data_IF_761360680665
#
_entry.id   IF_761360680665
#
_cell.length_a   1.000
_cell.length_b   1.000
_cell.length_c   1.000
_cell.angle_alpha   90.00
_cell.angle_beta   90.00
_cell.angle_gamma   90.00
#
_symmetry.space_group_name_H-M   'P 1'
#
loop_
_entity.id
_entity.type
_entity.pdbx_description
1 polymer ?
#
# COMPACT_ATOMS: atom_id res chain seq x y z
N UNK A 1 -57.94 -7.85 39.91
CA UNK A 1 -57.79 -6.54 40.20
C UNK A 1 -56.33 -6.29 39.67
N UNK A 2 -56.84 -5.73 38.14
CA UNK A 2 -55.01 -5.14 37.56
C UNK A 2 -54.61 -3.43 37.79
N UNK A 3 -54.01 -3.25 38.75
CA UNK A 3 -53.55 -2.28 38.49
C UNK A 3 -52.61 -1.25 37.71
N UNK A 4 -53.55 -0.54 36.67
CA UNK A 4 -53.36 0.40 35.93
C UNK A 4 -52.48 1.47 36.70
N UNK A 5 -51.17 1.31 36.02
CA UNK A 5 -49.88 2.09 36.34
C UNK A 5 -50.31 3.77 35.16
N UNK A 6 -50.69 4.50 35.77
CA UNK A 6 -50.88 5.66 35.32
C UNK A 6 -49.84 5.89 34.65
N UNK A 7 -49.56 6.03 33.46
CA UNK A 7 -48.73 6.78 32.37
C UNK A 7 -48.51 8.26 33.19
N UNK A 8 -47.02 8.55 33.31
CA UNK A 8 -46.80 9.90 33.31
C UNK A 8 -46.93 10.72 32.68
N UNK A 9 -47.58 11.93 32.92
CA UNK A 9 -48.21 12.62 31.93
C UNK A 9 -47.21 13.58 31.49
N UNK A 10 -47.55 14.68 30.36
CA UNK A 10 -46.19 14.83 29.24
C UNK A 10 -45.43 15.94 29.75
N UNK A 11 -45.90 16.50 30.79
CA UNK A 11 -45.24 17.46 31.76
C UNK A 11 -43.90 16.51 32.90
N UNK A 12 -44.72 15.33 33.62
CA UNK A 12 -43.62 14.31 33.98
C UNK A 12 -42.48 13.69 33.51
N UNK A 13 -42.77 13.93 32.13
CA UNK A 13 -42.11 12.96 31.18
C UNK A 13 -41.02 13.57 30.55
N UNK A 14 -41.20 15.17 30.69
CA UNK A 14 -40.22 16.00 30.04
C UNK A 14 -39.33 16.44 31.41
N UNK A 15 -40.07 16.61 32.90
CA UNK A 15 -39.09 16.58 34.11
C UNK A 15 -37.90 15.45 33.91
N UNK A 16 -38.51 14.29 33.65
CA UNK A 16 -37.80 13.38 33.54
C UNK A 16 -36.32 12.93 32.66
N UNK A 17 -36.55 13.58 31.48
CA UNK A 17 -35.78 13.60 30.31
C UNK A 17 -34.62 15.25 30.89
N UNK A 18 -35.24 15.64 31.24
CA UNK A 18 -34.42 16.95 31.87
C UNK A 18 -33.56 16.31 33.07
N UNK A 19 -33.72 15.62 33.75
CA UNK A 19 -33.15 15.07 35.22
C UNK A 19 -32.26 14.31 34.63
N UNK A 20 -32.37 13.25 33.33
CA UNK A 20 -31.49 12.30 32.80
C UNK A 20 -30.21 13.26 32.29
N UNK A 21 -30.84 14.18 31.70
CA UNK A 21 -29.70 15.70 30.74
C UNK A 21 -28.69 16.01 31.92
N UNK A 22 -29.37 16.27 33.14
CA UNK A 22 -28.32 16.80 34.29
C UNK A 22 -27.41 16.00 34.74
N UNK A 23 -28.33 14.78 34.65
CA UNK A 23 -27.38 13.60 35.64
C UNK A 23 -26.21 13.14 34.28
N UNK A 24 -25.91 13.34 33.10
CA UNK A 24 -25.36 12.83 32.02
C UNK A 24 -24.47 14.30 31.50
N UNK A 25 -24.29 15.26 32.02
CA UNK A 25 -23.86 16.50 31.99
C UNK A 25 -23.08 16.84 33.18
N UNK A 26 -23.60 15.95 34.75
CA UNK A 26 -22.72 16.32 35.90
C UNK A 26 -21.72 14.87 35.84
N UNK A 27 -22.16 13.68 35.20
CA UNK A 27 -21.30 12.98 35.10
C UNK A 27 -19.91 12.75 34.15
N UNK A 28 -20.12 13.60 33.33
CA UNK A 28 -19.31 13.77 32.21
C UNK A 28 -18.43 14.89 32.61
N UNK A 29 -18.66 16.02 33.20
CA UNK A 29 -18.28 17.00 34.31
C UNK A 29 -16.99 16.29 35.18
N UNK A 30 -17.51 15.56 35.86
CA UNK A 30 -16.97 14.89 36.77
C UNK A 30 -15.77 13.69 36.51
N UNK A 31 -16.40 13.35 35.46
CA UNK A 31 -15.02 12.23 34.55
C UNK A 31 -13.92 13.01 34.32
N UNK A 32 -14.45 14.90 33.18
CA UNK A 32 -13.32 15.31 32.94
C UNK A 32 -12.74 15.96 33.59
N UNK A 33 -13.07 16.22 34.84
CA UNK A 33 -12.63 16.80 36.32
C UNK A 33 -11.37 15.74 36.88
N UNK A 34 -11.72 14.37 37.11
CA UNK A 34 -11.11 13.46 37.12
C UNK A 34 -10.27 12.64 35.98
N UNK A 35 -10.61 13.42 34.61
CA UNK A 35 -9.03 13.00 33.41
C UNK A 35 -8.44 14.39 33.80
N UNK A 36 -8.58 15.52 33.99
CA UNK A 36 -7.91 16.60 34.10
C UNK A 36 -7.44 16.84 36.03
N UNK A 37 -7.25 15.95 36.97
CA UNK A 37 -6.51 16.29 37.82
C UNK A 37 -4.60 15.87 37.55
N UNK A 38 -4.02 16.56 37.62
CA UNK A 38 -2.60 16.46 37.31
C UNK A 38 -1.57 14.76 37.33
N UNK A 39 -2.43 13.88 38.20
CA UNK A 39 -1.54 12.91 38.42
C UNK A 39 -2.50 11.96 37.26
N UNK A 40 -3.39 12.03 37.37
CA UNK A 40 -4.09 11.46 35.98
C UNK A 40 -3.53 11.82 34.60
N UNK A 41 -3.26 13.08 34.20
CA UNK A 41 -2.88 13.97 32.92
C UNK A 41 -1.37 13.48 32.89
N UNK A 42 -0.60 13.28 33.68
CA UNK A 42 0.38 12.94 34.03
C UNK A 42 0.66 11.28 33.70
N UNK A 43 0.07 10.39 34.07
CA UNK A 43 0.00 9.16 34.03
C UNK A 43 -0.62 8.64 32.80
N UNK A 44 -1.67 9.54 31.96
CA UNK A 44 -1.96 9.50 30.85
C UNK A 44 -0.72 9.80 29.47
N UNK A 45 -0.21 10.56 30.03
CA UNK A 45 0.78 11.41 28.34
C UNK A 45 2.25 10.96 28.84
N UNK A 46 2.48 10.46 29.55
CA UNK A 46 3.99 9.80 30.30
C UNK A 46 3.49 8.40 30.24
N UNK A 47 2.41 7.55 31.04
CA UNK A 47 3.06 6.07 30.72
C UNK A 47 1.87 5.63 29.63
N UNK A 48 0.63 5.64 29.39
CA UNK A 48 -0.14 5.44 28.24
C UNK A 48 0.73 5.76 27.18
N UNK A 49 0.74 7.08 26.83
CA UNK A 49 1.33 7.59 25.25
C UNK A 49 2.94 6.82 25.47
N UNK A 50 3.86 6.49 26.31
CA UNK A 50 5.21 5.79 26.16
C UNK A 50 4.66 4.32 25.77
N UNK A 51 3.96 3.75 26.34
CA UNK A 51 3.50 2.35 26.01
C UNK A 51 2.26 2.26 24.65
N UNK A 52 1.97 2.91 23.96
CA UNK A 52 1.42 3.24 22.65
C UNK A 52 2.52 3.25 21.66
N UNK A 53 3.61 4.37 22.12
CA UNK A 53 4.49 4.59 21.10
C UNK A 53 5.58 3.61 20.76
N UNK A 54 6.11 2.76 22.14
CA UNK A 54 6.75 1.62 22.02
C UNK A 54 6.11 0.33 21.81
N UNK A 55 4.86 0.35 21.34
CA UNK A 55 3.81 -0.63 20.69
C UNK A 55 3.67 -0.13 19.76
N UNK A 56 4.04 1.07 19.03
CA UNK A 56 3.60 1.33 17.88
C UNK A 56 5.66 1.04 16.94
N UNK A 57 6.11 1.29 17.32
CA UNK A 57 7.84 1.29 17.64
C UNK A 57 7.89 -0.48 17.79
N UNK A 58 7.67 -0.96 18.15
CA UNK A 58 7.78 -2.62 17.94
C UNK A 58 7.10 -3.09 17.09
N UNK A 59 5.95 -2.69 16.87
CA UNK A 59 5.17 -2.80 15.77
C UNK A 59 5.76 -2.63 14.70
N UNK A 60 6.22 -1.74 14.49
CA UNK A 60 6.95 -1.07 13.06
C UNK A 60 8.42 -2.37 12.93
N UNK A 61 8.57 -2.05 13.82
CA UNK A 61 9.99 -2.93 14.12
C UNK A 61 9.84 -4.42 13.52
N UNK A 62 8.71 -4.99 14.37
CA UNK A 62 8.53 -6.54 14.31
C UNK A 62 7.73 -7.05 13.36
N UNK A 63 6.91 -6.11 12.49
CA UNK A 63 6.10 -6.12 11.17
C UNK A 63 7.18 -6.76 10.06
N UNK A 64 6.53 -7.44 9.71
CA UNK A 64 8.21 -7.62 8.49
C UNK A 64 7.68 -6.97 7.06
N UNK A 65 5.69 -7.03 7.29
CA UNK A 65 5.47 -6.24 5.91
C UNK A 65 5.57 -4.36 6.38
N UNK A 66 5.56 -4.19 7.24
CA UNK A 66 5.75 -2.85 7.65
C UNK A 66 7.43 -2.30 7.60
N UNK A 67 8.17 -3.56 8.22
CA UNK A 67 9.58 -3.15 7.73
C UNK A 67 10.43 -3.26 5.95
N UNK A 68 9.19 -4.23 5.11
CA UNK A 68 9.36 -4.15 4.11
C UNK A 68 8.82 -3.08 3.06
N UNK A 69 7.52 -2.33 3.61
CA UNK A 69 7.23 -1.79 3.30
C UNK A 69 7.97 -0.13 3.66
N UNK A 70 8.51 0.42 4.53
CA UNK A 70 9.53 1.15 4.74
C UNK A 70 10.66 1.09 4.10
N UNK A 71 11.75 -0.01 4.13
CA UNK A 71 12.65 -0.54 3.44
C UNK A 71 12.24 -0.71 1.64
N UNK A 72 11.57 -0.67 1.29
CA UNK A 72 11.75 -0.68 -0.58
C UNK A 72 10.42 -0.24 -1.16
N UNK A 73 9.56 0.64 -0.06
CA UNK A 73 8.33 2.01 -0.25
C UNK A 73 7.75 1.20 -1.77
N UNK A 74 7.94 2.18 -3.03
CA UNK A 74 7.13 1.77 -3.68
C UNK A 74 7.44 0.42 -4.19
N UNK A 75 8.69 0.01 -4.59
CA UNK A 75 8.95 -1.47 -5.27
C UNK A 75 7.95 -2.21 -4.26
N UNK A 76 7.69 -1.99 -3.03
CA UNK A 76 7.13 -2.74 -2.10
C UNK A 76 5.37 -2.85 -2.29
N UNK A 77 5.03 -1.45 -2.83
CA UNK A 77 3.80 -1.37 -3.39
C UNK A 77 3.62 -2.30 -4.63
N UNK A 78 4.23 -2.15 -5.64
CA UNK A 78 4.26 -2.81 -6.99
C UNK A 78 4.48 -4.37 -6.86
N UNK A 79 5.14 -4.54 -6.26
CA UNK A 79 5.15 -6.41 -5.50
C UNK A 79 3.73 -6.91 -4.88
N UNK A 80 3.29 -5.72 -4.09
CA UNK A 80 2.11 -6.21 -3.05
C UNK A 80 0.70 -6.40 -4.58
N UNK A 81 0.56 -5.17 -5.47
CA UNK A 81 -0.19 -5.05 -6.37
C UNK A 81 -0.43 -6.67 -7.18
N UNK A 82 1.22 -6.80 -7.62
CA UNK A 82 1.45 -8.22 -8.05
C UNK A 82 0.75 -9.97 -7.08
N UNK A 83 1.32 -9.60 -5.99
CA UNK A 83 0.62 -10.57 -5.30
C UNK A 83 -1.12 -10.77 -5.33
N UNK A 84 -1.49 -9.39 -5.12
CA UNK A 84 -3.04 -8.97 -5.08
C UNK A 84 -3.83 -10.08 -5.90
N UNK A 85 -3.07 -9.88 -7.36
CA UNK A 85 -3.63 -10.43 -8.65
C UNK A 85 -3.25 -11.55 -9.48
N UNK A 86 -2.25 -11.50 -9.14
CA UNK A 86 -1.53 -12.78 -9.97
C UNK A 86 -1.54 -14.15 -8.62
N UNK A 87 -1.81 -15.03 -9.02
CA UNK A 87 -1.90 -16.38 -8.60
C UNK A 87 -0.15 -17.03 -8.75
N UNK A 88 0.23 -18.06 -7.59
CA UNK A 88 1.61 -18.72 -7.87
C UNK A 88 1.57 -19.53 -9.22
N UNK A 89 0.32 -19.86 -10.00
CA UNK A 89 0.82 -20.16 -11.00
C UNK A 89 1.00 -19.93 -12.28
N UNK A 90 0.42 -18.31 -11.88
CA UNK A 90 0.66 -16.71 -13.31
C UNK A 90 2.08 -16.91 -13.40
N UNK A 91 2.09 -16.32 -14.59
CA UNK A 91 3.54 -16.13 -15.52
C UNK A 91 3.31 -14.57 -15.54
N UNK A 92 4.56 -13.87 -14.58
CA UNK A 92 4.72 -12.51 -14.71
C UNK A 92 5.76 -12.43 -15.83
N UNK A 93 5.81 -11.76 -17.10
CA UNK A 93 6.66 -10.84 -17.41
C UNK A 93 7.07 -9.78 -17.20
N UNK A 94 8.54 -9.72 -16.74
CA UNK A 94 9.29 -8.44 -16.37
C UNK A 94 9.12 -7.47 -17.44
N UNK A 95 8.68 -6.52 -17.80
CA UNK A 95 9.03 -5.32 -18.61
C UNK A 95 10.12 -5.00 -18.67
N UNK A 96 11.05 -5.17 -20.08
CA UNK A 96 12.24 -4.18 -20.51
C UNK A 96 12.80 -2.96 -19.33
N UNK A 97 13.42 -2.85 -18.13
CA UNK A 97 13.89 -1.58 -17.80
C UNK A 97 13.81 -0.26 -18.71
N UNK A 98 14.72 -0.50 -19.47
CA UNK A 98 14.94 0.26 -21.00
C UNK A 98 13.52 1.07 -21.24
N UNK A 99 12.28 -0.12 -20.93
CA UNK A 99 11.03 0.72 -21.56
C UNK A 99 9.94 1.28 -20.71
N UNK A 100 10.67 0.80 -19.54
CA UNK A 100 9.77 1.76 -18.06
C UNK A 100 10.89 3.04 -17.55
N UNK A 101 12.00 3.41 -17.96
CA UNK A 101 13.04 4.04 -17.50
C UNK A 101 12.02 5.60 -18.65
N UNK A 102 12.19 4.72 -20.10
CA UNK A 102 11.64 6.00 -21.28
C UNK A 102 10.52 6.37 -20.92
N UNK A 103 8.89 5.63 -20.80
CA UNK A 103 7.80 5.45 -20.62
C UNK A 103 7.09 5.99 -18.97
N UNK A 104 8.01 5.84 -18.02
CA UNK A 104 7.77 5.82 -16.72
C UNK A 104 8.36 6.98 -16.09
N UNK A 105 9.52 7.94 -16.47
CA UNK A 105 10.28 8.47 -16.33
C UNK A 105 9.33 9.89 -15.35
N UNK A 106 9.32 10.31 -14.16
CA UNK A 106 8.83 11.64 -13.63
C UNK A 106 10.13 12.07 -13.17
N UNK A 107 10.03 13.46 -13.36
CA UNK A 107 11.08 14.69 -13.01
C UNK A 107 10.64 14.74 -11.49
N UNK A 108 11.52 14.93 -10.73
CA UNK A 108 11.36 14.94 -9.11
C UNK A 108 11.14 13.81 -8.32
N UNK A 109 10.47 13.07 -9.28
CA UNK A 109 10.19 11.80 -8.62
C UNK A 109 11.46 10.68 -8.46
N UNK A 110 11.88 10.00 -7.42
CA UNK A 110 12.09 8.62 -7.54
C UNK A 110 12.01 7.53 -8.65
N UNK A 111 10.69 8.15 -8.57
CA UNK A 111 9.35 6.97 -8.97
C UNK A 111 9.16 6.38 -10.35
N UNK A 112 10.05 6.72 -11.24
CA UNK A 112 10.22 6.09 -12.46
C UNK A 112 11.52 4.77 -12.64
N UNK A 113 12.06 4.34 -11.35
CA UNK A 113 13.75 3.74 -11.21
C UNK A 113 13.20 2.68 -9.97
N UNK A 114 12.28 3.16 -8.96
CA UNK A 114 12.20 2.33 -7.76
C UNK A 114 11.91 0.79 -8.26
N UNK A 115 11.52 0.78 -9.70
CA UNK A 115 10.92 -0.36 -10.30
C UNK A 115 12.59 -1.44 -10.39
N UNK A 116 12.76 -1.77 -9.52
CA UNK A 116 13.58 -3.38 -9.58
C UNK A 116 14.53 -3.40 -9.69
N UNK A 117 15.40 -3.16 -9.16
CA UNK A 117 16.63 -4.04 -8.70
C UNK A 117 16.37 -5.76 -9.22
N UNK A 118 16.43 -6.70 -9.83
CA UNK A 118 16.21 -7.90 -10.12
C UNK A 118 15.98 -8.71 -8.94
N UNK A 119 17.22 -8.79 -7.86
CA UNK A 119 17.35 -9.27 -6.78
C UNK A 119 16.30 -8.78 -5.36
N UNK A 120 16.07 -7.35 -5.83
CA UNK A 120 14.55 -7.00 -5.11
C UNK A 120 13.47 -7.60 -5.23
N UNK A 121 12.96 -7.60 -6.63
CA UNK A 121 11.65 -8.25 -7.00
C UNK A 121 11.88 -9.31 -6.99
N UNK A 122 12.97 -10.62 -6.86
CA UNK A 122 12.77 -11.95 -6.70
C UNK A 122 12.77 -12.43 -4.90
N UNK A 123 12.83 -11.40 -4.20
CA UNK A 123 13.37 -10.99 -2.58
C UNK A 123 11.86 -10.81 -2.35
N UNK A 124 11.23 -9.73 -3.00
CA UNK A 124 9.82 -9.39 -2.80
C UNK A 124 8.73 -10.37 -2.97
N UNK A 125 8.82 -10.60 -3.88
CA UNK A 125 7.59 -11.79 -4.81
C UNK A 125 8.07 -13.05 -4.07
N UNK A 126 9.10 -13.98 -4.08
CA UNK A 126 9.44 -15.53 -3.32
C UNK A 126 8.71 -15.99 -4.53
N UNK A 127 8.16 -17.12 -3.78
CA UNK A 127 7.38 -18.35 -4.94
C UNK A 127 5.83 -17.52 -5.11
N UNK A 128 5.30 -16.32 -4.83
CA UNK A 128 4.29 -15.92 -5.38
C UNK A 128 3.62 -15.63 -6.71
N UNK A 129 4.25 -15.83 -7.56
CA UNK A 129 4.71 -15.86 -8.81
C UNK A 129 5.78 -16.27 -9.83
N UNK A 130 5.00 -16.95 -11.11
CA UNK A 130 6.85 -17.33 -12.07
C UNK A 130 7.12 -15.98 -12.41
N UNK A 131 8.42 -15.59 -12.27
CA UNK A 131 8.65 -14.47 -12.71
C UNK A 131 9.34 -14.76 -14.71
N UNK A 132 8.96 -13.96 -15.50
CA UNK A 132 9.65 -14.21 -17.17
C UNK A 132 10.46 -13.06 -16.81
N UNK A 133 11.91 -13.42 -17.54
CA UNK A 133 12.67 -12.18 -18.12
C UNK A 133 12.62 -12.34 -20.04
N UNK A 134 12.55 -11.28 -20.52
CA UNK A 134 12.57 -11.12 -21.93
C UNK A 134 13.47 -11.31 -22.84
N UNK A 135 14.87 -11.77 -21.98
CA UNK A 135 15.79 -13.12 -22.52
C UNK A 135 15.36 -14.22 -22.80
N UNK A 136 14.41 -14.65 -22.11
CA UNK A 136 13.92 -16.13 -22.21
C UNK A 136 13.34 -16.22 -23.54
N UNK A 137 13.53 -17.54 -24.24
CA UNK A 137 12.85 -17.80 -25.52
C UNK A 137 11.51 -17.38 -25.84
N UNK A 138 10.90 -17.19 -26.47
CA UNK A 138 9.50 -16.64 -27.31
C UNK A 138 8.37 -17.63 -26.35
N UNK A 139 8.91 -19.01 -27.03
CA UNK A 139 8.24 -19.83 -26.17
C UNK A 139 7.55 -20.02 -25.33
N UNK A 140 8.63 -19.67 -24.10
CA UNK A 140 8.19 -19.19 -22.94
C UNK A 140 7.74 -17.74 -22.51
N UNK A 141 8.20 -16.71 -23.19
CA UNK A 141 7.15 -15.20 -23.16
C UNK A 141 5.74 -15.55 -23.42
N UNK A 142 5.30 -17.06 -24.16
CA UNK A 142 3.89 -17.24 -24.90
C UNK A 142 3.43 -17.27 -23.63
N UNK A 143 3.89 -18.16 -22.68
CA UNK A 143 3.08 -18.64 -21.24
C UNK A 143 2.83 -17.52 -20.23
N UNK A 144 3.59 -16.21 -20.90
CA UNK A 144 3.06 -14.77 -19.82
C UNK A 144 1.65 -14.61 -19.37
N UNK A 145 0.97 -14.54 -18.60
CA UNK A 145 -0.19 -13.65 -17.88
C UNK A 145 -0.18 -12.50 -17.86
N UNK A 146 0.39 -12.25 -17.17
CA UNK A 146 0.83 -10.64 -16.82
C UNK A 146 2.14 -9.89 -17.40
N UNK A 147 1.94 -8.54 -17.34
CA UNK A 147 3.36 -7.38 -17.06
C UNK A 147 2.83 -6.49 -16.52
N UNK A 148 3.71 -5.05 -16.39
CA UNK A 148 3.74 -4.27 -16.47
C UNK A 148 3.19 -3.48 -17.89
N UNK A 149 2.78 -2.46 -17.86
CA UNK A 149 1.85 -1.61 -19.22
C UNK A 149 2.04 -0.19 -18.49
N UNK A 150 2.87 0.86 -19.46
CA UNK A 150 2.64 2.26 -18.80
C UNK A 150 1.89 2.83 -19.37
N UNK A 151 1.12 3.73 -19.32
CA UNK A 151 0.19 4.39 -20.22
C UNK A 151 0.39 5.79 -19.48
N UNK A 152 0.24 7.19 -20.11
CA UNK A 152 0.03 8.39 -19.89
C UNK A 152 0.99 8.94 -18.46
N UNK A 153 2.30 8.07 -18.60
CA UNK A 153 3.39 8.10 -17.46
C UNK A 153 3.05 7.47 -16.14
N UNK A 154 1.79 6.81 -16.07
CA UNK A 154 1.46 6.14 -15.22
C UNK A 154 1.32 4.58 -15.40
N UNK A 155 2.14 3.45 -14.28
CA UNK A 155 2.39 2.29 -14.30
C UNK A 155 1.05 0.82 -14.18
N UNK A 156 0.66 0.26 -14.97
CA UNK A 156 -0.60 -0.49 -15.07
C UNK A 156 -0.43 -1.93 -14.45
N UNK A 157 -0.72 -3.19 -13.89
CA UNK A 157 -0.56 -4.19 -13.93
C UNK A 157 -1.80 -4.45 -15.17
N UNK A 158 -0.77 -4.86 -16.28
CA UNK A 158 -1.72 -5.56 -17.52
C UNK A 158 -1.97 -6.73 -17.22
N UNK A 159 -2.98 -7.90 -17.95
CA UNK A 159 -3.15 -8.84 -18.39
C UNK A 159 -3.05 -9.33 -19.48
N UNK A 160 -2.08 -10.04 -19.79
CA UNK A 160 -2.33 -10.90 -21.51
C UNK A 160 -3.30 -11.45 -22.01
N UNK A 161 -3.72 -10.35 -23.05
CA UNK A 161 -4.67 -11.70 -23.94
C UNK A 161 -4.58 -11.29 -25.66
N UNK A 162 -4.81 -11.90 -26.12
CA UNK A 162 -4.78 -12.90 -27.55
C UNK A 162 -4.70 -11.79 -28.63
N UNK A 163 -5.21 -10.26 -28.33
CA UNK A 163 -5.34 -9.02 -29.03
C UNK A 163 -3.74 -7.89 -28.76
N UNK A 164 -3.57 -8.31 -27.65
CA UNK A 164 -2.73 -7.13 -26.88
C UNK A 164 -0.92 -7.63 -26.94
N UNK A 165 -0.96 -9.00 -26.69
CA UNK A 165 0.09 -10.00 -26.56
C UNK A 165 1.09 -9.60 -27.86
N UNK A 166 0.89 -9.47 -28.88
CA UNK A 166 1.73 -9.67 -29.80
C UNK A 166 1.89 -7.82 -29.67
N UNK A 167 1.20 -6.59 -29.17
CA UNK A 167 1.63 -5.56 -29.83
C UNK A 167 2.88 -4.94 -28.31
N UNK A 168 2.03 -5.84 -27.17
CA UNK A 168 3.32 -5.35 -26.01
C UNK A 168 4.32 -6.29 -26.40
N UNK A 169 4.59 -7.09 -26.99
CA UNK A 169 6.05 -7.82 -27.09
C UNK A 169 6.97 -7.15 -28.12
N UNK A 170 5.99 -6.97 -29.38
CA UNK A 170 6.69 -6.13 -30.31
C UNK A 170 7.62 -4.38 -29.72
N UNK A 171 6.67 -4.22 -28.55
CA UNK A 171 6.92 -2.33 -28.11
C UNK A 171 8.27 -3.14 -27.34
N UNK A 172 7.94 -4.17 -26.64
CA UNK A 172 9.14 -4.44 -25.49
C UNK A 172 10.29 -5.10 -26.29
N UNK A 173 10.61 -5.82 -27.24
CA UNK A 173 11.51 -6.05 -28.03
C UNK A 173 11.65 -4.80 -28.79
N UNK A 174 11.73 -3.82 -28.69
CA UNK A 174 12.44 -2.33 -28.87
C UNK A 174 13.73 -1.89 -27.96
N UNK A 175 13.29 -2.83 -27.24
CA UNK A 175 14.49 -1.95 -26.14
C UNK A 175 15.46 -3.32 -25.48
N UNK A 176 16.48 -2.91 -24.69
CA UNK A 176 17.66 -4.59 -24.77
C UNK A 176 16.82 -4.70 -23.58
N UNK A 177 16.76 -5.87 -23.85
CA UNK A 177 16.03 -6.84 -22.84
C UNK A 177 16.58 -7.74 -21.63
N UNK A 178 17.87 -7.29 -21.34
CA UNK A 178 18.46 -7.29 -20.08
C UNK A 178 17.82 -6.57 -18.87
N UNK A 179 18.08 -7.42 -17.73
CA UNK A 179 18.02 -7.04 -16.85
C UNK A 179 18.50 -6.44 -16.12
N UNK A 180 18.92 -5.26 -15.59
CA UNK A 180 20.14 -4.74 -15.18
C UNK A 180 20.34 -3.23 -14.27
N UNK A 181 21.14 -3.59 -13.15
CA UNK A 181 20.95 -2.30 -11.83
C UNK A 181 21.56 -0.83 -12.64
N UNK A 182 20.42 -0.10 -13.16
CA UNK A 182 20.94 0.93 -13.26
C UNK A 182 20.64 1.36 -12.48
N UNK A 183 22.31 2.86 -11.95
CA UNK A 183 22.21 3.75 -10.71
C UNK A 183 20.74 4.78 -11.46
N UNK A 184 20.69 5.72 -10.77
CA UNK A 184 19.83 7.01 -11.00
C UNK A 184 20.46 7.78 -12.45
N UNK A 185 21.86 8.23 -12.08
CA UNK A 185 22.95 8.92 -13.29
C UNK A 185 22.28 8.35 -14.54
N UNK A 186 22.40 6.63 -14.52
CA UNK A 186 22.74 6.19 -15.82
C UNK A 186 21.19 6.10 -15.95
N UNK A 187 19.97 5.99 -15.58
CA UNK A 187 18.96 6.13 -15.80
C UNK A 187 18.43 7.49 -16.33
N UNK A 188 19.11 8.56 -15.36
CA UNK A 188 18.42 9.97 -16.30
C UNK A 188 19.33 10.10 -17.57
N UNK A 189 20.17 9.77 -17.74
CA UNK A 189 21.40 10.40 -18.77
C UNK A 189 20.76 9.22 -20.22
N UNK A 190 20.17 8.09 -19.85
CA UNK A 190 19.20 6.91 -20.91
C UNK A 190 18.36 7.90 -20.96
N UNK A 191 17.35 8.47 -20.14
CA UNK A 191 16.10 9.21 -20.29
C UNK A 191 16.32 10.62 -20.93
N UNK A 192 17.54 10.93 -21.02
CA UNK A 192 17.71 11.80 -21.59
C UNK A 192 18.62 11.82 -22.70
N UNK A 193 19.18 10.48 -23.32
CA UNK A 193 20.08 10.75 -24.42
C UNK A 193 19.38 10.39 -26.00
N UNK A 194 17.73 10.45 -25.69
CA UNK A 194 17.34 10.15 -26.95
C UNK A 194 17.29 8.80 -28.26
N UNK A 195 16.90 8.53 -28.93
CA UNK A 195 16.61 8.74 -30.32
C UNK A 195 16.04 10.28 -30.30
#
# INVERSE_FOLDING_TARGET
MATLHKFPGPAARRQFWKMQVIYLVASGLFLLIFLLLPRNQKWLTTTIDRFYKQRQTLGQQSDISIRKQEGYKDAYTYTELIRKRCQPTDYFLIPPQRYLIRNAWQQGKANGYNWLYPSVLYYLLGKSVHLLEMTAPDSLLQRATHTFWVYENKVFLLTFKDHNRPLVMAEFKKYDPHFFAYTPEQARAYYQSKP
#
